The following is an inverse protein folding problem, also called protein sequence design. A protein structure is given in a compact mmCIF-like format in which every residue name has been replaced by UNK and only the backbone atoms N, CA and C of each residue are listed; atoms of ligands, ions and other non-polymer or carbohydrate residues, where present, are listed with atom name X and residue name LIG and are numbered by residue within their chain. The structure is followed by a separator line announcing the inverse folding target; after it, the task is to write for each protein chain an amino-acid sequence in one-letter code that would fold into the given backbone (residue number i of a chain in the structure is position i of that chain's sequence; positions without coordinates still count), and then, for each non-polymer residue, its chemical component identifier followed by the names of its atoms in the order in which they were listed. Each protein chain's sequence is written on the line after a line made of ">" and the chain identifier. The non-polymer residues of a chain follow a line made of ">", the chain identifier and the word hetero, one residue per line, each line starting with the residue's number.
data_IF_586552235938
#
_entry.id   IF_586552235938
#
_cell.length_a   1.000
_cell.length_b   1.000
_cell.length_c   1.000
_cell.angle_alpha   90.00
_cell.angle_beta   90.00
_cell.angle_gamma   90.00
#
_symmetry.space_group_name_H-M   'P 1'
#
loop_
_entity.id
_entity.type
_entity.pdbx_description
1 polymer ?
#
# COMPACT_ATOMS: atom_id res chain seq x y z
N UNK A 1 -9.94 1.67 5.41
CA UNK A 1 -10.05 1.16 4.11
C UNK A 1 -9.37 2.41 2.81
N UNK A 2 -8.49 1.50 2.33
CA UNK A 2 -7.58 2.40 0.71
C UNK A 2 -9.28 2.25 -0.03
N UNK A 3 -9.11 3.83 -0.71
CA UNK A 3 -10.13 4.03 -1.44
C UNK A 3 -9.73 4.57 -2.98
N UNK A 4 -8.24 4.79 -2.79
CA UNK A 4 -7.61 5.41 -3.75
C UNK A 4 -5.94 5.50 -3.64
N UNK A 5 -5.30 5.41 -4.62
CA UNK A 5 -3.81 5.30 -4.74
C UNK A 5 -3.33 5.95 -5.82
N UNK A 6 -2.31 7.01 -5.97
CA UNK A 6 -1.33 6.77 -6.91
C UNK A 6 0.25 7.44 -6.94
N UNK A 7 0.59 6.57 -7.68
CA UNK A 7 2.84 7.40 -7.76
C UNK A 7 2.74 8.24 -8.34
N UNK A 8 3.67 9.13 -7.71
CA UNK A 8 3.73 10.27 -8.81
C UNK A 8 5.60 10.96 -7.96
N UNK A 9 5.88 11.56 -8.70
CA UNK A 9 7.70 12.48 -8.60
C UNK A 9 7.25 14.11 -8.84
N UNK A 10 7.67 14.30 -7.61
CA UNK A 10 8.39 13.79 -6.52
C UNK A 10 7.38 12.93 -5.52
N UNK A 11 6.06 13.36 -5.62
CA UNK A 11 5.05 13.12 -4.45
C UNK A 11 3.83 12.03 -4.86
N UNK A 12 3.51 11.46 -4.30
CA UNK A 12 2.88 10.12 -4.25
C UNK A 12 1.95 10.34 -3.07
N UNK A 13 0.31 9.89 -3.61
CA UNK A 13 -0.56 9.69 -2.37
C UNK A 13 -1.37 8.64 -2.28
N UNK A 14 -2.21 8.07 -1.09
CA UNK A 14 -3.25 7.72 -0.79
C UNK A 14 -4.13 7.62 -0.19
N UNK A 15 -5.35 7.60 -0.39
CA UNK A 15 -6.51 7.66 -0.03
C UNK A 15 -7.06 6.73 0.66
N UNK A 16 -7.70 7.11 2.02
CA UNK A 16 -8.64 6.36 2.88
C UNK A 16 -9.62 6.63 3.65
N UNK A 17 -10.38 5.48 3.75
CA UNK A 17 -12.09 5.73 4.20
C UNK A 17 -11.49 5.89 5.82
N UNK A 18 -11.19 6.79 6.79
CA UNK A 18 -11.11 6.91 8.06
C UNK A 18 -11.89 7.81 8.65
N UNK A 19 -12.52 7.74 9.90
CA UNK A 19 -13.06 8.74 10.68
C UNK A 19 -11.89 9.53 11.61
N UNK A 20 -10.65 9.25 11.54
CA UNK A 20 -9.40 9.35 12.51
C UNK A 20 -8.78 10.44 11.94
N UNK A 21 -8.34 11.45 11.58
CA UNK A 21 -7.86 12.61 11.28
C UNK A 21 -6.40 13.60 12.35
N UNK A 22 -6.00 13.06 12.83
CA UNK A 22 -5.53 13.61 13.97
C UNK A 22 -4.03 13.68 13.73
N UNK A 23 -3.57 14.86 14.24
CA UNK A 23 -2.03 14.81 13.85
C UNK A 23 -1.04 13.52 14.05
N UNK A 24 -1.51 13.13 15.75
CA UNK A 24 -0.89 12.32 15.84
C UNK A 24 -0.84 10.87 15.53
N UNK A 25 -2.23 10.75 14.61
CA UNK A 25 -2.94 9.52 13.82
C UNK A 25 -1.93 9.35 12.69
N UNK A 26 -1.81 10.63 12.17
CA UNK A 26 -0.63 10.50 10.59
C UNK A 26 0.76 10.24 10.97
N UNK A 27 1.13 11.44 12.27
CA UNK A 27 2.63 10.49 12.90
C UNK A 27 2.84 9.27 12.96
N UNK A 28 2.09 8.64 14.15
CA UNK A 28 1.99 7.06 14.04
C UNK A 28 2.04 6.45 12.26
N UNK A 29 1.77 6.76 12.00
CA UNK A 29 1.52 6.41 10.12
C UNK A 29 2.83 6.52 9.70
N UNK A 30 3.57 7.51 9.67
CA UNK A 30 5.08 8.24 9.62
C UNK A 30 6.06 7.30 10.44
N UNK A 31 5.48 6.81 11.38
CA UNK A 31 6.31 6.20 12.53
C UNK A 31 6.39 4.43 11.94
N UNK A 32 5.27 3.90 11.92
CA UNK A 32 5.14 2.61 11.90
C UNK A 32 5.77 1.96 10.56
N UNK A 33 5.60 3.10 9.29
CA UNK A 33 5.70 2.51 7.96
C UNK A 33 7.13 2.77 8.12
N UNK A 34 7.95 3.97 8.55
CA UNK A 34 9.73 3.37 8.65
C UNK A 34 9.83 2.35 9.65
N UNK A 35 9.23 2.04 10.24
CA UNK A 35 9.80 0.83 11.51
C UNK A 35 9.65 -0.27 10.89
N UNK A 36 8.92 -0.46 9.74
CA UNK A 36 8.85 -1.79 8.81
C UNK A 36 10.03 -1.47 8.01
N UNK A 37 10.32 -0.42 7.53
CA UNK A 37 11.14 -0.21 6.57
C UNK A 37 13.31 -0.44 7.11
N UNK A 38 12.77 0.10 8.04
CA UNK A 38 14.00 -0.67 8.66
C UNK A 38 14.28 -1.78 9.19
N UNK A 39 13.19 -2.68 9.18
CA UNK A 39 13.45 -4.15 9.30
C UNK A 39 13.75 -5.15 8.18
N UNK A 40 14.07 -4.34 6.77
CA UNK A 40 14.94 -5.38 6.16
C UNK A 40 14.03 -6.57 4.99
N UNK A 41 12.64 -6.65 5.26
CA UNK A 41 12.09 -7.27 5.01
C UNK A 41 12.43 -7.93 3.52
N UNK A 42 12.45 -8.88 2.91
CA UNK A 42 12.38 -9.20 1.58
C UNK A 42 11.31 -9.50 0.95
N UNK A 43 11.26 -8.98 -0.46
CA UNK A 43 9.78 -9.32 -1.33
C UNK A 43 10.00 -10.61 -2.04
N UNK A 44 9.17 -11.64 -2.11
CA UNK A 44 9.07 -12.56 -2.74
C UNK A 44 7.77 -12.31 -3.22
N UNK A 45 8.12 -13.05 -4.35
CA UNK A 45 6.92 -12.79 -5.81
C UNK A 45 6.38 -14.86 -5.62
N UNK A 46 5.10 -14.74 -6.44
CA UNK A 46 4.55 -16.22 -6.06
C UNK A 46 3.26 -15.56 -7.00
N UNK A 47 2.65 -16.72 -7.84
CA UNK A 47 1.85 -16.55 -8.45
C UNK A 47 0.30 -17.51 -8.06
N UNK A 48 -0.68 -16.85 -8.06
CA UNK A 48 -2.29 -18.08 -7.76
C UNK A 48 -3.53 -17.57 -9.40
N UNK A 49 -3.34 -19.05 -9.39
CA UNK A 49 -4.68 -18.80 -10.33
C UNK A 49 -5.84 -17.99 -9.70
N UNK A 50 -6.86 -17.51 -10.64
CA UNK A 50 -7.70 -16.06 -10.46
C UNK A 50 -8.79 -17.11 -9.80
N UNK A 51 -8.88 -18.26 -8.93
CA UNK A 51 -10.26 -19.28 -8.56
C UNK A 51 -9.50 -19.17 -7.54
N UNK A 52 -7.69 -19.31 -6.69
CA UNK A 52 -7.56 -19.42 -5.35
C UNK A 52 -7.14 -17.98 -5.13
N UNK A 53 -7.07 -17.07 -5.93
CA UNK A 53 -6.80 -15.78 -5.33
C UNK A 53 -8.12 -15.25 -5.07
N UNK A 54 -9.19 -15.70 -5.51
CA UNK A 54 -10.49 -15.04 -5.33
C UNK A 54 -10.74 -15.66 -3.93
N UNK A 55 -10.41 -16.55 -3.46
CA UNK A 55 -10.97 -17.63 -2.30
C UNK A 55 -9.85 -16.94 -1.19
N UNK A 56 -9.09 -15.75 -1.54
CA UNK A 56 -8.46 -14.83 -0.35
C UNK A 56 -8.74 -13.42 -0.80
N UNK A 57 -9.98 -13.21 -0.10
CA UNK A 57 -10.40 -11.12 -0.47
C UNK A 57 -9.31 -10.74 0.13
N UNK A 58 -8.76 -10.56 0.90
CA UNK A 58 -7.41 -9.97 1.62
C UNK A 58 -6.07 -9.68 0.64
N UNK A 59 -6.31 -10.15 -0.59
CA UNK A 59 -5.57 -10.28 -1.25
C UNK A 59 -5.77 -9.03 -1.92
N UNK A 60 -6.70 -8.41 -1.95
CA UNK A 60 -6.76 -7.24 -2.59
C UNK A 60 -7.43 -5.93 -2.15
N UNK A 61 -6.31 -5.23 -1.99
CA UNK A 61 -6.97 -3.80 -1.17
C UNK A 61 -7.76 -2.92 -2.08
N UNK A 62 -7.78 -2.91 -3.48
CA UNK A 62 -8.84 -1.90 -3.80
C UNK A 62 -9.66 -3.14 -4.60
N UNK A 63 -11.03 -3.19 -4.41
CA UNK A 63 -11.65 -4.08 -4.83
C UNK A 63 -12.59 -4.06 -6.16
N UNK A 64 -12.30 -2.54 -5.99
CA UNK A 64 -13.19 -2.06 -7.38
C UNK A 64 -12.70 -1.91 -8.44
N UNK A 65 -10.89 -2.49 -8.86
CA UNK A 65 -10.48 -2.46 -10.25
C UNK A 65 -9.88 -3.96 -11.09
N UNK A 66 -10.24 -4.97 -10.45
CA UNK A 66 -9.67 -6.16 -10.43
C UNK A 66 -10.14 -6.73 -12.34
N UNK A 67 -9.63 -6.48 -13.37
CA UNK A 67 -10.04 -7.22 -14.53
C UNK A 67 -10.80 -8.48 -14.45
N UNK A 68 -11.39 -8.67 -15.33
CA UNK A 68 -11.75 -10.18 -15.25
C UNK A 68 -11.23 -10.97 -16.09
N UNK A 69 -9.87 -10.56 -17.13
CA UNK A 69 -9.42 -11.64 -17.89
C UNK A 69 -8.17 -11.97 -17.57
N UNK A 70 -7.85 -11.73 -16.53
CA UNK A 70 -6.74 -11.94 -15.59
C UNK A 70 -6.72 -13.66 -15.14
N UNK A 71 -6.08 -14.47 -16.10
CA UNK A 71 -6.10 -15.62 -15.58
C UNK A 71 -5.55 -16.46 -14.19
N UNK A 72 -4.32 -15.48 -14.07
CA UNK A 72 -3.46 -15.30 -12.90
C UNK A 72 -2.90 -14.40 -11.81
N UNK A 73 -3.04 -14.34 -10.96
CA UNK A 73 -2.36 -13.23 -10.09
C UNK A 73 -0.81 -13.38 -9.52
N UNK A 74 -0.12 -12.02 -10.14
CA UNK A 74 0.91 -12.05 -9.26
C UNK A 74 0.81 -11.72 -7.53
N UNK A 75 1.48 -12.29 -7.13
CA UNK A 75 1.50 -11.96 -5.34
C UNK A 75 2.90 -11.64 -4.81
N UNK A 76 2.59 -10.81 -4.50
CA UNK A 76 3.87 -10.23 -3.73
C UNK A 76 3.52 -10.13 -2.19
N UNK A 77 4.49 -10.69 -1.36
CA UNK A 77 4.59 -11.43 -0.03
C UNK A 77 5.95 -10.09 0.30
N UNK A 78 5.77 -9.62 1.48
CA UNK A 78 6.82 -8.57 1.79
C UNK A 78 7.18 -8.80 3.19
N UNK A 79 8.12 -9.77 3.34
CA UNK A 79 8.27 -10.61 4.63
C UNK A 79 7.41 -11.55 5.40
N UNK A 80 6.62 -10.89 6.46
CA UNK A 80 5.75 -11.52 7.52
C UNK A 80 4.64 -10.38 7.52
N UNK A 81 5.00 -8.65 6.92
CA UNK A 81 4.31 -8.11 6.94
C UNK A 81 2.99 -7.98 6.58
N UNK A 82 2.72 -8.03 5.13
CA UNK A 82 1.91 -8.26 4.07
C UNK A 82 2.19 -9.30 2.80
N UNK A 83 0.91 -8.98 2.34
CA UNK A 83 0.48 -10.12 0.97
C UNK A 83 -0.36 -9.32 0.46
N UNK A 84 -0.13 -9.32 -0.75
CA UNK A 84 -1.10 -8.29 -1.52
C UNK A 84 -0.94 -9.40 -3.44
N UNK A 85 -2.28 -8.74 -4.21
CA UNK A 85 -2.17 -8.83 -5.26
C UNK A 85 -1.43 -7.61 -6.24
N UNK A 86 -0.29 -7.76 -6.58
CA UNK A 86 0.34 -6.56 -7.20
C UNK A 86 1.07 -6.75 -8.40
N UNK A 87 0.72 -5.69 -9.79
CA UNK A 87 1.40 -5.95 -11.17
C UNK A 87 2.67 -4.75 -10.92
N UNK A 88 2.47 -3.98 -10.21
CA UNK A 88 4.16 -2.87 -10.14
C UNK A 88 5.14 -3.49 -10.11
N UNK A 89 6.02 -2.67 -10.69
CA UNK A 89 7.95 -2.84 -10.21
C UNK A 89 8.12 -2.57 -8.82
N UNK A 90 8.92 -3.49 -8.17
CA UNK A 90 9.02 -3.39 -6.82
C UNK A 90 10.65 -3.34 -6.57
N UNK A 91 11.55 -3.28 -5.36
CA UNK A 91 12.66 -3.32 -4.87
C UNK A 91 12.82 -4.62 -4.49
N UNK A 92 13.91 -5.33 -3.85
CA UNK A 92 13.92 -6.38 -3.58
C UNK A 92 13.48 -6.32 -1.95
N UNK A 93 14.02 -5.25 -1.07
CA UNK A 93 13.74 -5.53 0.14
C UNK A 93 13.03 -4.11 0.35
N UNK A 94 12.44 -4.15 1.52
CA UNK A 94 12.16 -2.65 2.40
C UNK A 94 12.89 -1.52 2.46
N UNK A 95 14.05 -1.73 2.51
CA UNK A 95 15.47 -1.22 2.99
C UNK A 95 15.81 0.22 1.94
N UNK A 96 15.29 -0.71 0.66
CA UNK A 96 15.50 0.19 -0.64
C UNK A 96 14.60 1.20 -1.19
N UNK A 97 13.90 1.37 -0.46
CA UNK A 97 12.83 2.25 0.07
C UNK A 97 13.55 3.64 0.65
N UNK A 98 13.97 4.03 0.88
CA UNK A 98 14.71 4.73 2.07
C UNK A 98 13.81 5.33 3.34
N UNK A 99 13.67 6.70 3.60
CA UNK A 99 12.73 7.20 4.66
C UNK A 99 11.38 7.82 3.70
N UNK A 100 10.43 6.80 4.17
CA UNK A 100 8.46 7.54 4.06
C UNK A 100 8.71 9.08 4.69
N UNK A 101 8.33 9.87 4.28
CA UNK A 101 7.49 11.53 5.02
C UNK A 101 6.34 11.19 4.40
N UNK A 102 5.61 12.08 5.70
CA UNK A 102 3.87 12.52 4.76
C UNK A 102 4.22 14.14 5.10
N UNK A 103 3.84 14.51 4.05
CA UNK A 103 4.56 15.75 3.27
C UNK A 103 3.12 16.94 3.80
N UNK A 104 1.69 16.21 3.54
CA UNK A 104 0.36 16.80 4.30
C UNK A 104 -0.83 16.35 4.37
N UNK A 105 -1.88 16.16 4.50
CA UNK A 105 -2.88 15.87 4.36
C UNK A 105 -4.39 16.42 4.05
N UNK A 106 -5.25 16.02 2.81
CA UNK A 106 -6.42 16.85 2.50
C UNK A 106 -7.60 16.19 2.55
N UNK A 107 -8.37 16.97 2.96
CA UNK A 107 -10.42 16.45 3.43
C UNK A 107 -10.49 16.21 1.96
N UNK A 108 -11.26 14.98 1.70
CA UNK A 108 -12.29 14.42 0.45
C UNK A 108 -13.38 14.16 0.90
N UNK A 109 -13.75 14.97 1.80
CA UNK A 109 -15.07 14.13 2.32
C UNK A 109 -15.57 13.42 3.65
N UNK A 110 -16.36 13.57 3.80
CA UNK A 110 -16.76 13.01 5.27
C UNK A 110 -15.84 11.86 5.83
N UNK A 111 -15.72 10.93 5.33
CA UNK A 111 -14.89 9.89 5.86
C UNK A 111 -13.59 9.56 4.80
N UNK A 112 -13.53 10.43 3.85
CA UNK A 112 -12.49 10.32 3.17
C UNK A 112 -11.13 11.10 2.93
N UNK A 113 -10.25 10.92 3.44
CA UNK A 113 -8.93 11.95 3.50
C UNK A 113 -7.64 10.84 2.90
N UNK A 114 -6.84 12.22 2.56
CA UNK A 114 -5.95 11.87 1.39
C UNK A 114 -4.50 12.30 1.88
N UNK A 115 -3.49 11.24 1.89
CA UNK A 115 -2.25 11.20 2.14
C UNK A 115 -1.14 11.48 1.57
N UNK A 116 -0.30 12.63 1.56
CA UNK A 116 0.61 12.99 0.47
C UNK A 116 1.60 12.31 1.31
N UNK A 117 2.90 11.38 0.51
CA UNK A 117 4.29 11.73 0.88
C UNK A 117 5.12 11.19 0.05
N UNK A 118 6.46 11.23 0.44
CA UNK A 118 7.03 11.15 -0.35
C UNK A 118 9.18 10.48 0.34
N UNK A 119 9.27 9.93 -0.22
CA UNK A 119 10.90 8.92 -0.29
C UNK A 119 12.46 10.00 -0.03
N UNK A 120 12.38 9.77 1.16
CA UNK A 120 13.78 10.97 1.34
C UNK A 120 15.40 9.70 1.11
#
# INVERSE_FOLDING_TARGET
>A
MITGNQLGNPESRVDFDTENYSPEFFKSIESKTNEVIARNLEQAISFKSREEALKIPELFRLKDVLPKEIPEFRIVSIGDFDVQADGGTLVQNTREIGRVKITRTENKGAKNRRLYWTIE
#
